data_IF_250347228739
#
_entry.id   IF_250347228739
#
_cell.length_a   1.000
_cell.length_b   1.000
_cell.length_c   1.000
_cell.angle_alpha   90.00
_cell.angle_beta   90.00
_cell.angle_gamma   90.00
#
_symmetry.space_group_name_H-M   'P 1'
#
loop_
_entity.id
_entity.type
_entity.pdbx_description
1 polymer ?
#
# COMPACT_ATOMS: atom_id res chain seq x y z
N UNK A 1 -9.82 18.07 -25.60
CA UNK A 1 -9.61 16.58 -26.81
C UNK A 1 -10.06 15.58 -26.02
N UNK A 2 -11.41 14.79 -26.61
CA UNK A 2 -11.85 13.61 -26.06
C UNK A 2 -10.24 12.70 -25.76
N UNK A 3 -9.66 12.04 -24.76
CA UNK A 3 -9.24 11.35 -25.23
C UNK A 3 -9.85 9.27 -25.52
N UNK A 4 -9.73 9.32 -26.73
CA UNK A 4 -10.15 7.90 -27.61
C UNK A 4 -9.83 7.01 -26.78
N UNK A 5 -10.27 6.15 -26.61
CA UNK A 5 -10.38 4.63 -26.09
C UNK A 5 -8.97 4.43 -26.81
N UNK A 6 -8.08 3.85 -26.29
CA UNK A 6 -7.05 3.46 -26.65
C UNK A 6 -7.15 1.76 -26.45
N UNK A 7 -7.26 1.05 -27.66
CA UNK A 7 -7.55 -0.33 -27.05
C UNK A 7 -5.73 -0.86 -26.41
N UNK A 8 -6.15 -1.64 -24.99
CA UNK A 8 -4.68 -2.20 -25.18
C UNK A 8 -3.89 -3.31 -25.88
N UNK A 9 -2.79 -3.00 -26.09
CA UNK A 9 -1.97 -3.93 -27.21
C UNK A 9 -1.89 -5.42 -26.17
N UNK A 10 -1.63 -6.86 -26.94
CA UNK A 10 -1.52 -8.19 -26.07
C UNK A 10 -0.10 -7.88 -24.89
N UNK A 11 0.79 -7.18 -25.56
CA UNK A 11 2.34 -6.72 -24.67
C UNK A 11 1.71 -5.84 -23.14
N UNK A 12 0.52 -4.62 -23.53
CA UNK A 12 0.27 -4.21 -22.70
C UNK A 12 -0.82 -5.09 -21.40
N UNK A 13 -1.45 -5.98 -22.25
CA UNK A 13 -2.46 -6.75 -21.29
C UNK A 13 -1.93 -7.59 -20.95
N UNK A 14 -0.42 -8.33 -21.50
CA UNK A 14 0.74 -9.36 -20.42
C UNK A 14 0.79 -8.91 -19.45
N UNK A 15 1.65 -7.78 -19.76
CA UNK A 15 2.26 -7.23 -18.21
C UNK A 15 1.32 -6.55 -17.24
N UNK A 16 0.02 -6.29 -17.88
CA UNK A 16 -0.96 -6.43 -16.74
C UNK A 16 -1.35 -7.74 -15.84
N UNK A 17 -1.43 -8.80 -16.37
CA UNK A 17 -1.50 -9.86 -16.09
C UNK A 17 -0.59 -10.65 -15.45
N UNK A 18 0.71 -10.52 -15.34
CA UNK A 18 2.03 -10.72 -14.45
C UNK A 18 1.78 -9.73 -13.70
N UNK A 19 1.42 -8.95 -13.40
CA UNK A 19 1.56 -8.03 -12.03
C UNK A 19 0.08 -8.54 -11.53
N UNK A 20 -1.18 -9.00 -12.29
CA UNK A 20 -2.32 -9.38 -11.65
C UNK A 20 -2.40 -10.50 -11.17
N UNK A 21 -2.30 -11.50 -11.58
CA UNK A 21 -2.27 -12.97 -11.35
C UNK A 21 -1.61 -13.69 -10.04
N UNK A 22 -0.02 -13.42 -9.62
CA UNK A 22 0.60 -13.75 -8.76
C UNK A 22 -0.32 -13.17 -7.33
N UNK A 23 -1.04 -12.24 -7.65
CA UNK A 23 -1.61 -11.38 -6.56
C UNK A 23 -2.96 -12.33 -6.39
N UNK A 24 -3.75 -12.24 -7.14
CA UNK A 24 -4.64 -13.31 -6.97
C UNK A 24 -4.71 -14.85 -7.04
N UNK A 25 -3.39 -15.37 -7.53
CA UNK A 25 -3.12 -16.76 -7.02
C UNK A 25 -2.75 -16.62 -5.81
N UNK A 26 -2.09 -15.70 -5.10
CA UNK A 26 -2.29 -15.63 -3.20
C UNK A 26 -3.55 -16.23 -2.62
N UNK A 27 -4.32 -15.48 -2.92
CA UNK A 27 -6.17 -15.46 -2.57
C UNK A 27 -6.14 -16.81 -3.01
N UNK A 28 -6.36 -17.22 -4.23
CA UNK A 28 -6.93 -18.01 -4.48
C UNK A 28 -6.59 -19.71 -4.09
N UNK A 29 -5.46 -19.75 -3.78
CA UNK A 29 -4.70 -20.86 -3.08
C UNK A 29 -5.45 -20.71 -1.42
N UNK A 30 -5.98 -20.11 -0.96
CA UNK A 30 -6.07 -19.98 0.20
C UNK A 30 -7.84 -19.94 0.49
N UNK A 31 -8.47 -20.19 -0.76
CA UNK A 31 -10.02 -20.48 -0.78
C UNK A 31 -10.62 -21.23 -0.40
N UNK A 32 -11.45 -21.90 -0.30
CA UNK A 32 -12.22 -22.89 0.24
C UNK A 32 -12.62 -23.94 -1.44
N UNK A 33 -12.55 -25.20 -2.10
CA UNK A 33 -12.44 -25.37 -3.00
C UNK A 33 -14.14 -25.30 -3.96
N UNK A 34 -14.88 -24.99 -3.12
CA UNK A 34 -16.22 -24.58 -3.81
C UNK A 34 -16.25 -22.82 -4.20
N UNK A 35 -15.26 -21.96 -3.94
CA UNK A 35 -15.50 -20.76 -3.97
C UNK A 35 -15.30 -20.12 -5.21
N UNK A 36 -15.63 -19.21 -5.67
CA UNK A 36 -16.31 -18.92 -7.27
C UNK A 36 -14.99 -18.08 -7.31
N UNK A 37 -14.49 -17.45 -8.48
CA UNK A 37 -13.99 -16.46 -9.11
C UNK A 37 -14.66 -15.21 -8.22
N UNK A 38 -15.30 -15.02 -8.21
CA UNK A 38 -16.02 -13.50 -8.03
C UNK A 38 -16.10 -13.45 -6.11
N UNK A 39 -16.39 -14.66 -5.91
CA UNK A 39 -16.02 -14.61 -4.32
C UNK A 39 -14.05 -14.06 -4.03
N UNK A 40 -13.26 -14.92 -4.78
CA UNK A 40 -12.02 -15.02 -4.61
C UNK A 40 -11.14 -13.43 -5.25
N UNK A 41 -12.06 -12.81 -5.91
CA UNK A 41 -11.79 -11.40 -5.95
C UNK A 41 -12.78 -10.22 -5.10
N UNK A 42 -13.64 -10.87 -4.48
CA UNK A 42 -14.41 -9.91 -3.55
C UNK A 42 -13.59 -10.03 -1.68
N UNK A 43 -12.81 -11.61 -1.75
CA UNK A 43 -11.77 -11.70 -0.70
C UNK A 43 -10.70 -11.08 -0.76
N UNK A 44 -10.11 -10.93 -2.34
CA UNK A 44 -9.02 -9.84 -2.06
C UNK A 44 -9.10 -8.48 -2.22
N UNK A 45 -10.32 -7.75 -2.79
CA UNK A 45 -10.52 -7.00 -2.27
C UNK A 45 -10.15 -6.46 -0.74
N UNK A 46 -11.05 -7.34 -0.05
CA UNK A 46 -10.89 -7.07 1.54
C UNK A 46 -9.63 -6.70 2.06
N UNK A 47 -8.77 -7.99 1.31
CA UNK A 47 -7.81 -8.01 1.91
C UNK A 47 -6.20 -7.22 1.70
N UNK A 48 -6.84 -6.43 0.35
CA UNK A 48 -5.81 -5.16 0.32
C UNK A 48 -6.54 -3.80 0.95
N UNK A 49 -7.51 -3.80 1.22
CA UNK A 49 -7.98 -2.59 2.26
C UNK A 49 -7.62 -2.81 3.43
N UNK A 50 -7.54 -3.99 3.96
CA UNK A 50 -6.68 -4.57 5.18
C UNK A 50 -5.30 -4.23 5.07
N UNK A 51 -4.53 -4.54 4.02
CA UNK A 51 -3.08 -4.04 4.02
C UNK A 51 -2.45 -3.17 3.75
N UNK A 52 -3.49 -2.24 3.25
CA UNK A 52 -3.74 0.04 3.14
C UNK A 52 -3.62 0.38 4.67
N UNK A 53 -4.86 -0.26 5.40
CA UNK A 53 -5.15 -0.14 6.65
C UNK A 53 -4.09 -0.49 7.82
N UNK A 54 -3.50 -1.71 7.50
CA UNK A 54 -2.16 -1.88 8.31
C UNK A 54 -0.69 -0.87 8.10
N UNK A 55 -0.44 -0.74 6.82
CA UNK A 55 0.06 0.19 6.56
C UNK A 55 0.58 1.54 7.64
N UNK A 56 -0.83 1.89 6.87
CA UNK A 56 -1.20 3.31 7.37
C UNK A 56 -0.66 3.55 8.99
N UNK A 57 -1.56 2.29 9.47
CA UNK A 57 -1.21 2.27 11.11
C UNK A 57 -0.13 1.90 12.09
N UNK A 58 1.22 1.21 11.14
CA UNK A 58 2.21 1.00 11.36
C UNK A 58 2.85 2.87 10.90
N UNK A 59 2.64 2.89 9.96
CA UNK A 59 3.38 4.75 10.18
C UNK A 59 2.43 5.97 10.71
N UNK A 60 1.70 5.73 11.46
CA UNK A 60 0.93 6.43 12.40
C UNK A 60 1.91 5.98 14.19
N UNK A 61 1.77 4.77 13.81
CA UNK A 61 2.38 4.08 15.21
C UNK A 61 3.87 4.47 15.39
N UNK A 62 4.95 4.74 14.13
CA UNK A 62 6.22 5.19 14.26
C UNK A 62 6.45 7.11 14.58
N UNK A 63 5.19 7.81 13.70
CA UNK A 63 4.72 9.07 14.15
C UNK A 63 4.44 9.72 15.51
N UNK A 64 3.85 8.42 15.95
CA UNK A 64 3.41 8.85 17.62
C UNK A 64 3.98 7.96 18.32
N UNK A 65 5.60 7.68 17.73
CA UNK A 65 7.00 6.66 19.01
C UNK A 65 7.80 8.21 18.84
N UNK A 66 7.93 8.93 17.45
CA UNK A 66 8.72 9.95 17.74
C UNK A 66 7.98 11.05 17.85
N UNK A 67 6.66 11.37 17.76
CA UNK A 67 6.24 12.46 18.78
C UNK A 67 6.44 12.67 19.94
N UNK A 68 6.22 11.59 20.47
CA UNK A 68 6.27 11.30 22.09
C UNK A 68 7.58 11.41 22.28
N UNK A 69 8.87 10.91 22.08
CA UNK A 69 10.19 11.96 22.47
C UNK A 69 10.35 12.75 22.19
N UNK A 70 9.91 13.87 21.46
CA UNK A 70 10.03 15.00 21.55
C UNK A 70 9.30 15.81 22.27
N UNK A 71 7.62 14.86 22.93
CA UNK A 71 7.38 15.90 24.05
C UNK A 71 7.61 15.45 25.24
N UNK A 72 8.20 14.20 25.27
CA UNK A 72 9.00 14.12 27.07
C UNK A 72 10.88 14.58 27.09
N UNK A 73 10.83 15.72 26.35
CA UNK A 73 12.12 16.40 26.53
C UNK A 73 13.57 15.72 26.29
N UNK A 74 13.44 14.71 25.82
CA UNK A 74 15.08 14.10 25.71
C UNK A 74 15.75 14.42 24.60
N UNK A 75 15.11 15.56 23.86
CA UNK A 75 15.63 15.88 22.55
C UNK A 75 15.92 17.40 22.67
N UNK A 76 17.16 18.09 23.21
CA UNK A 76 18.10 19.18 22.48
C UNK A 76 18.70 19.61 21.68
N UNK A 77 17.77 19.91 20.82
CA UNK A 77 18.08 20.72 19.12
C UNK A 77 19.22 21.50 19.70
N UNK A 78 19.97 21.84 20.15
CA UNK A 78 20.85 22.32 20.16
C UNK A 78 21.62 22.92 18.46
N UNK A 79 20.46 23.59 18.16
CA UNK A 79 20.83 24.35 17.17
C UNK A 79 21.68 25.60 17.71
N UNK A 80 22.91 25.87 17.20
CA UNK A 80 23.81 26.99 17.59
C UNK A 80 23.21 27.84 16.00
N UNK A 81 22.52 28.33 16.16
CA UNK A 81 22.63 29.59 15.62
C UNK A 81 23.75 30.38 14.92
N UNK A 82 24.41 30.06 14.00
CA UNK A 82 25.69 30.84 13.73
C UNK A 82 25.09 31.93 12.58
N UNK A 83 24.95 33.31 13.10
CA UNK A 83 24.89 34.61 12.54
C UNK A 83 26.09 34.92 12.21
N UNK A 84 26.11 35.16 10.70
CA UNK A 84 27.00 36.71 10.58
C UNK A 84 28.43 36.24 10.09
N UNK A 85 28.86 36.03 9.31
CA UNK A 85 30.57 36.77 8.69
C UNK A 85 30.20 35.98 7.11
#
# INVERSE_FOLDING_TARGET
MAQGYRPLTLEELEAASEIFFPRFNLILERMPEKATIEDTLNVMEKVLKLGHKQRHDREKAQEFSFGRLRKFGFIQSNVKADDDV
#
